data_IF_208028260494
#
_entry.id   IF_208028260494
#
_cell.length_a   1.000
_cell.length_b   1.000
_cell.length_c   1.000
_cell.angle_alpha   90.00
_cell.angle_beta   90.00
_cell.angle_gamma   90.00
#
_symmetry.space_group_name_H-M   'P 1'
#
loop_
_entity.id
_entity.type
_entity.pdbx_description
1 polymer ?
#
# COMPACT_ATOMS: atom_id res chain seq x y z
N UNK A 1 2.56 -23.17 28.99
CA UNK A 1 1.68 -21.98 28.95
C UNK A 1 1.95 -21.25 27.78
N UNK A 2 0.83 -20.67 26.80
CA UNK A 2 1.20 -20.20 25.83
C UNK A 2 1.07 -18.53 26.05
N UNK A 3 2.39 -17.82 25.75
CA UNK A 3 1.66 -16.00 26.26
C UNK A 3 1.17 -15.72 25.67
N UNK A 4 -0.24 -15.04 25.82
CA UNK A 4 -1.31 -14.23 25.83
C UNK A 4 -0.92 -13.37 25.18
N UNK A 5 -0.78 -13.32 23.97
CA UNK A 5 -0.34 -11.76 22.84
C UNK A 5 -0.83 -10.25 23.51
N UNK A 6 -0.19 -9.73 24.14
CA UNK A 6 -0.29 -8.10 24.96
C UNK A 6 -1.28 -7.11 23.90
N UNK A 7 -2.41 -7.19 23.98
CA UNK A 7 -3.47 -6.14 23.08
C UNK A 7 -2.92 -4.95 23.07
N UNK A 8 -2.56 -4.17 21.81
CA UNK A 8 -1.74 -2.76 21.62
C UNK A 8 -2.91 -1.72 22.25
N UNK A 9 -2.55 -0.66 22.10
CA UNK A 9 -3.34 0.43 22.50
C UNK A 9 -4.63 0.93 21.46
N UNK A 10 -4.61 1.20 20.51
CA UNK A 10 -5.24 1.01 19.08
C UNK A 10 -6.80 -0.16 19.56
N UNK A 11 -6.38 -1.37 19.82
CA UNK A 11 -7.14 -2.28 19.82
C UNK A 11 -7.86 -2.15 21.20
N UNK A 12 -6.98 -1.59 22.08
CA UNK A 12 -8.07 -1.85 23.57
C UNK A 12 -9.39 -0.19 23.63
N UNK A 13 -8.94 0.81 22.51
CA UNK A 13 -9.40 1.61 22.39
C UNK A 13 -10.47 1.07 21.93
N UNK A 14 -10.60 0.44 20.64
CA UNK A 14 -11.67 0.07 19.79
C UNK A 14 -12.54 -1.01 20.65
N UNK A 15 -11.96 -1.85 21.49
CA UNK A 15 -12.99 -2.39 22.11
C UNK A 15 -13.50 -1.58 23.70
N UNK A 16 -13.13 -0.55 23.80
CA UNK A 16 -13.70 0.59 24.71
C UNK A 16 -14.65 1.47 23.55
N UNK A 17 -14.78 1.16 22.52
CA UNK A 17 -15.71 1.86 21.99
C UNK A 17 -16.89 1.20 21.61
N UNK A 18 -16.84 0.38 21.19
CA UNK A 18 -17.25 -1.13 21.18
C UNK A 18 -18.60 -1.37 22.22
N UNK A 19 -18.04 -1.82 23.39
CA UNK A 19 -18.71 -1.74 24.67
C UNK A 19 -19.18 -0.67 25.32
N UNK A 20 -18.97 0.31 24.99
CA UNK A 20 -19.92 1.64 25.30
C UNK A 20 -20.97 1.53 24.29
N UNK A 21 -21.39 0.86 23.01
CA UNK A 21 -21.69 0.82 22.25
C UNK A 21 -22.68 0.23 22.58
N UNK A 22 -22.89 -1.04 23.49
CA UNK A 22 -23.44 -2.10 23.89
C UNK A 22 -23.16 -3.65 23.08
N UNK A 23 -22.12 -3.47 22.32
CA UNK A 23 -22.18 -4.97 21.99
C UNK A 23 -21.57 -5.92 23.04
N UNK A 24 -22.35 -7.05 22.16
CA UNK A 24 -21.52 -8.52 23.34
C UNK A 24 -20.68 -8.84 22.78
N UNK A 25 -19.52 -9.17 24.09
CA UNK A 25 -18.37 -10.24 23.49
C UNK A 25 -18.27 -10.34 22.59
N UNK A 26 -18.97 -11.62 22.27
CA UNK A 26 -18.64 -12.16 20.84
C UNK A 26 -18.92 -11.67 19.51
N UNK A 27 -19.57 -10.58 19.62
CA UNK A 27 -19.60 -9.90 18.41
C UNK A 27 -18.32 -8.97 18.30
N UNK A 28 -17.63 -7.92 19.67
CA UNK A 28 -16.91 -7.60 19.89
C UNK A 28 -15.24 -8.20 18.83
N UNK A 29 -15.54 -9.86 19.76
CA UNK A 29 -14.15 -10.53 19.18
C UNK A 29 -14.19 -10.58 17.66
N UNK A 30 -15.26 -10.57 16.89
CA UNK A 30 -15.22 -11.39 15.83
C UNK A 30 -15.13 -9.86 14.73
N UNK A 31 -15.49 -8.70 15.12
CA UNK A 31 -15.55 -7.15 15.08
C UNK A 31 -14.04 -7.06 14.43
N UNK A 32 -13.62 -7.52 15.77
CA UNK A 32 -11.96 -6.96 15.60
C UNK A 32 -10.77 -7.98 14.65
N UNK A 33 -11.28 -9.49 15.21
CA UNK A 33 -10.62 -9.95 13.87
C UNK A 33 -10.47 -10.22 12.43
N UNK A 34 -11.74 -9.55 12.22
CA UNK A 34 -12.53 -9.61 10.63
C UNK A 34 -11.62 -8.27 10.27
N UNK A 35 -11.32 -6.89 11.16
CA UNK A 35 -10.56 -5.82 11.01
C UNK A 35 -8.91 -6.01 11.21
N UNK A 36 -8.45 -7.15 11.92
CA UNK A 36 -7.19 -7.33 11.71
C UNK A 36 -6.53 -7.92 10.64
N UNK A 37 -7.65 -9.33 9.97
CA UNK A 37 -7.46 -9.53 8.64
C UNK A 37 -7.64 -8.37 7.53
N UNK A 38 -8.02 -7.78 7.69
CA UNK A 38 -8.36 -6.78 6.76
C UNK A 38 -7.02 -5.43 6.24
N UNK A 39 -6.84 -5.06 7.99
CA UNK A 39 -5.44 -4.88 8.12
C UNK A 39 -4.31 -5.43 7.24
N UNK A 40 -3.98 -6.57 7.42
CA UNK A 40 -2.93 -7.17 6.94
C UNK A 40 -3.44 -7.44 5.86
N UNK A 41 -4.04 -7.63 5.31
CA UNK A 41 -4.79 -8.28 3.57
C UNK A 41 -4.25 -6.77 2.87
N UNK A 42 -4.64 -5.30 3.53
CA UNK A 42 -4.59 -4.28 2.98
C UNK A 42 -2.95 -4.13 2.52
N UNK A 43 -1.69 -4.79 3.06
CA UNK A 43 -0.50 -4.16 3.12
C UNK A 43 0.04 -5.55 2.16
N UNK A 44 -0.59 -6.81 1.60
CA UNK A 44 -0.35 -7.96 0.81
C UNK A 44 -0.39 -7.45 -0.58
N UNK A 45 -1.50 -5.84 -1.14
CA UNK A 45 -1.74 -6.06 -2.54
C UNK A 45 -0.48 -5.28 -2.78
N UNK A 46 1.10 -5.74 -3.37
CA UNK A 46 1.91 -4.91 -4.02
C UNK A 46 2.83 -3.65 -3.84
N UNK A 47 3.30 -4.57 -2.32
CA UNK A 47 4.49 -3.57 -1.74
C UNK A 47 6.18 -3.55 -2.68
N UNK A 48 6.20 -2.55 -3.78
CA UNK A 48 7.28 -2.37 -4.45
C UNK A 48 8.03 -2.13 -3.46
N UNK A 49 8.44 -3.03 -2.35
CA UNK A 49 9.42 -2.17 -1.38
C UNK A 49 10.73 -2.78 -1.89
N UNK A 50 11.47 -1.81 -1.60
CA UNK A 50 13.04 -2.16 -1.80
C UNK A 50 13.60 -2.81 -0.71
N UNK A 51 14.74 -3.33 -1.21
CA UNK A 51 15.42 -4.16 -0.08
C UNK A 51 16.20 -3.10 1.18
N UNK A 52 16.33 -2.30 0.78
CA UNK A 52 16.74 -1.00 1.84
C UNK A 52 15.39 -0.86 2.81
N UNK A 53 14.26 -0.85 2.22
CA UNK A 53 13.16 -0.36 2.96
C UNK A 53 12.38 -2.07 3.82
N UNK A 54 12.61 -2.83 3.38
CA UNK A 54 12.64 -4.10 3.81
C UNK A 54 13.58 -4.37 4.92
N UNK A 55 14.86 -4.01 4.98
CA UNK A 55 15.87 -4.00 6.16
C UNK A 55 15.80 -2.89 6.81
N UNK A 56 15.20 -2.13 7.03
CA UNK A 56 15.07 -0.55 7.95
C UNK A 56 13.71 -1.54 8.76
N UNK A 57 12.33 -2.03 8.18
CA UNK A 57 11.04 -1.90 8.71
C UNK A 57 11.40 -3.41 9.50
N UNK A 58 12.11 -4.21 8.88
CA UNK A 58 12.71 -5.67 9.56
C UNK A 58 13.80 -5.44 10.86
N UNK A 59 14.24 -4.47 10.74
CA UNK A 59 15.41 -4.30 12.02
C UNK A 59 16.65 -5.22 11.78
N UNK A 60 16.88 -5.93 10.68
CA UNK A 60 17.49 -6.98 10.38
C UNK A 60 18.75 -5.95 10.15
N UNK A 61 20.07 -6.14 10.96
CA UNK A 61 21.39 -5.79 10.19
C UNK A 61 21.92 -6.78 9.60
N UNK A 62 21.60 -7.19 8.35
CA UNK A 62 22.31 -8.05 7.41
C UNK A 62 22.41 -7.31 6.05
N UNK A 63 23.37 -7.64 5.51
CA UNK A 63 23.59 -7.60 4.18
C UNK A 63 22.57 -7.79 2.80
N UNK A 64 22.21 -6.56 1.97
CA UNK A 64 21.55 -7.05 1.17
C UNK A 64 21.32 -8.69 0.50
N UNK A 65 22.62 -8.95 0.33
CA UNK A 65 22.49 -10.50 -0.44
C UNK A 65 21.92 -11.75 0.45
N UNK A 66 21.93 -11.05 1.70
CA UNK A 66 21.44 -12.13 2.86
C UNK A 66 19.92 -12.05 2.91
N UNK A 67 19.68 -10.98 2.57
CA UNK A 67 18.07 -10.42 2.71
C UNK A 67 17.65 -11.55 1.49
N UNK A 68 18.17 -11.29 0.32
CA UNK A 68 18.16 -11.65 -0.62
C UNK A 68 17.83 -13.15 -1.38
N UNK A 69 19.22 -14.25 -0.31
CA UNK A 69 18.28 -15.58 0.04
C UNK A 69 17.85 -15.64 0.96
N UNK A 70 17.19 -15.02 1.94
CA UNK A 70 15.86 -15.19 2.69
C UNK A 70 14.43 -15.24 1.68
N UNK A 71 14.38 -14.08 0.84
CA UNK A 71 13.59 -13.90 -0.24
C UNK A 71 13.31 -15.19 -1.01
N UNK A 72 14.41 -15.35 -1.53
CA UNK A 72 14.46 -16.65 -2.71
C UNK A 72 14.26 -18.13 -2.28
N UNK A 73 13.97 -18.41 -0.66
CA UNK A 73 13.16 -19.36 -0.32
C UNK A 73 11.73 -19.06 -0.83
N UNK A 74 10.93 -17.84 -0.97
CA UNK A 74 9.79 -18.21 -1.00
C UNK A 74 9.33 -17.76 -2.53
N UNK A 75 8.53 -19.22 -3.23
CA UNK A 75 8.47 -18.94 -5.02
C UNK A 75 7.43 -17.99 -5.14
N UNK A 76 6.76 -17.49 -4.22
CA UNK A 76 5.41 -16.02 -4.41
C UNK A 76 6.59 -15.07 -4.31
N UNK A 77 7.96 -14.94 -4.21
CA UNK A 77 8.47 -13.75 -4.09
C UNK A 77 9.06 -13.54 -5.55
N UNK A 78 9.00 -12.66 -6.34
CA UNK A 78 9.06 -12.43 -7.81
C UNK A 78 10.13 -11.21 -7.52
N UNK A 79 11.82 -11.40 -7.53
CA UNK A 79 12.26 -10.16 -8.00
C UNK A 79 11.89 -9.71 -9.48
N UNK A 80 11.68 -8.10 -9.41
CA UNK A 80 11.66 -7.34 -10.39
C UNK A 80 12.30 -6.01 -10.52
N UNK A 81 12.83 -5.78 -11.79
CA UNK A 81 13.62 -4.64 -11.93
C UNK A 81 13.21 -3.44 -12.75
N UNK A 82 12.68 -2.96 -12.20
CA UNK A 82 12.26 -1.89 -13.34
C UNK A 82 13.20 -1.46 -14.28
N UNK A 83 12.59 -1.44 -15.60
CA UNK A 83 13.26 -0.86 -16.68
C UNK A 83 13.05 0.64 -16.31
N UNK A 84 14.76 1.48 -16.89
CA UNK A 84 14.11 2.62 -17.22
C UNK A 84 13.11 3.04 -18.06
N UNK A 85 11.92 4.12 -17.47
CA UNK A 85 10.86 4.73 -18.71
C UNK A 85 12.21 5.20 -19.71
N UNK A 86 11.69 5.50 -20.80
CA UNK A 86 12.02 6.21 -21.97
C UNK A 86 11.91 7.72 -21.56
N UNK A 87 13.10 8.20 -22.36
CA UNK A 87 12.74 10.44 -22.35
C UNK A 87 11.12 10.49 -23.32
N UNK A 88 10.03 10.80 -22.63
CA UNK A 88 9.20 11.45 -23.38
C UNK A 88 9.25 12.58 -23.77
N UNK A 89 9.13 12.72 -24.98
CA UNK A 89 9.05 14.49 -25.58
C UNK A 89 7.66 14.31 -25.46
N UNK A 90 7.49 16.06 -25.40
CA UNK A 90 6.46 16.57 -25.41
C UNK A 90 5.23 16.08 -25.89
N UNK A 91 5.91 15.91 -27.04
CA UNK A 91 4.84 15.71 -28.43
C UNK A 91 4.44 14.26 -28.16
N UNK A 92 5.01 12.71 -27.72
CA UNK A 92 4.62 12.02 -27.50
C UNK A 92 3.90 11.78 -25.90
N UNK A 93 4.16 12.47 -25.51
CA UNK A 93 2.88 12.71 -24.09
C UNK A 93 1.64 13.52 -24.88
N UNK A 94 1.44 14.02 -25.79
CA UNK A 94 0.55 14.84 -26.20
C UNK A 94 -0.25 13.72 -27.41
N UNK A 95 0.45 13.36 -27.95
CA UNK A 95 -0.24 12.31 -28.80
C UNK A 95 -1.03 10.87 -28.03
N UNK A 96 -0.51 10.86 -27.06
CA UNK A 96 -0.55 9.69 -25.93
C UNK A 96 -2.14 10.02 -25.53
N UNK A 97 -1.93 10.92 -25.29
CA UNK A 97 -3.07 11.63 -24.59
C UNK A 97 -4.65 12.11 -25.83
N UNK A 98 -3.94 12.41 -26.74
CA UNK A 98 -4.61 12.40 -27.74
C UNK A 98 -5.82 11.01 -27.90
N UNK A 99 -4.98 10.06 -28.24
CA UNK A 99 -4.97 8.43 -28.29
C UNK A 99 -5.89 7.82 -26.98
N UNK A 100 -5.83 8.76 -26.01
CA UNK A 100 -6.61 7.95 -24.62
C UNK A 100 -8.18 8.43 -24.87
N UNK A 101 -7.70 10.35 -25.15
CA UNK A 101 -9.24 10.83 -25.48
C UNK A 101 -10.35 10.49 -26.80
N UNK A 102 -9.44 9.88 -28.06
CA UNK A 102 -10.47 9.32 -29.13
C UNK A 102 -11.03 7.92 -28.32
N UNK A 103 -10.02 7.09 -27.37
CA UNK A 103 -10.71 5.47 -27.71
C UNK A 103 -11.03 5.21 -26.05
N UNK A 104 -10.62 6.01 -25.10
CA UNK A 104 -11.20 5.51 -23.77
C UNK A 104 -12.45 6.40 -23.44
N UNK A 105 -13.44 5.72 -22.84
CA UNK A 105 -15.00 6.38 -22.46
C UNK A 105 -14.64 6.53 -20.88
N UNK A 106 -13.78 7.95 -20.48
CA UNK A 106 -13.19 8.22 -19.13
C UNK A 106 -13.91 10.35 -19.26
N UNK A 107 -14.45 9.94 -17.74
CA UNK A 107 -14.56 11.41 -17.84
C UNK A 107 -13.17 12.51 -17.44
N UNK A 108 -13.28 13.04 -18.75
CA UNK A 108 -11.97 13.84 -19.41
C UNK A 108 -12.30 15.24 -18.27
N UNK A 109 -13.22 15.53 -17.93
CA UNK A 109 -13.66 16.47 -17.19
C UNK A 109 -12.74 16.66 -15.59
N UNK A 110 -12.21 15.69 -15.04
CA UNK A 110 -12.00 15.61 -13.98
C UNK A 110 -10.15 15.94 -14.08
N UNK A 111 -9.91 15.25 -14.87
CA UNK A 111 -8.19 15.17 -15.95
C UNK A 111 -7.70 16.68 -15.97
N UNK A 112 -8.45 17.49 -16.25
CA UNK A 112 -8.40 18.89 -17.10
C UNK A 112 -8.37 19.58 -15.79
N UNK A 113 -8.84 19.38 -14.20
CA UNK A 113 -8.83 20.10 -13.39
C UNK A 113 -7.30 19.96 -12.95
N UNK A 114 -6.79 18.87 -12.49
CA UNK A 114 -5.48 18.20 -12.18
C UNK A 114 -4.43 19.10 -12.74
N UNK A 115 -4.57 19.76 -13.99
CA UNK A 115 -3.24 20.41 -14.96
C UNK A 115 -3.43 21.62 -14.63
N UNK A 116 -4.47 22.45 -13.79
CA UNK A 116 -4.21 24.10 -14.08
C UNK A 116 -4.07 23.92 -12.21
N UNK A 117 -4.11 23.25 -11.58
CA UNK A 117 -3.54 22.88 -10.30
C UNK A 117 -2.01 22.71 -10.05
N UNK A 118 -1.61 22.07 -10.68
CA UNK A 118 -0.03 22.09 -11.18
C UNK A 118 1.00 23.32 -11.64
N UNK A 119 0.39 23.81 -12.36
CA UNK A 119 0.38 24.95 -12.91
C UNK A 119 0.47 26.45 -12.50
N UNK A 120 0.05 26.36 -11.02
CA UNK A 120 -0.25 27.45 -10.05
C UNK A 120 1.44 27.85 -9.73
N UNK A 121 1.47 29.09 -9.27
CA UNK A 121 2.76 29.01 -8.65
C UNK A 121 2.39 29.26 -7.08
N UNK A 122 2.86 28.56 -6.58
CA UNK A 122 2.96 28.62 -4.70
C UNK A 122 3.54 29.89 -4.64
N UNK A 123 3.08 30.96 -4.31
CA UNK A 123 2.94 31.85 -4.08
C UNK A 123 3.45 31.69 -2.97
#
# INVERSE_FOLDING_TARGET
MGRASTLSLHERDQIKVLSTAGYTMKRIADVNSERTDKLNNRKKDNFSDSVNEIRGTCGIDTSETTVWRMLDKYPNIVRSRMKKCPQLTQRHKDERLCWAKIFMRCGWEKVRLLRVFKNKPIN
#
